data_IF_373513708001
#
_entry.id   IF_373513708001
#
_cell.length_a   1.000
_cell.length_b   1.000
_cell.length_c   1.000
_cell.angle_alpha   90.00
_cell.angle_beta   90.00
_cell.angle_gamma   90.00
#
_symmetry.space_group_name_H-M   'P 1'
#
loop_
_entity.id
_entity.type
_entity.pdbx_description
1 polymer ?
#
# COMPACT_ATOMS: atom_id res chain seq x y z
N UNK A 1 0.85 -23.75 -25.94
CA UNK A 1 -0.73 -23.64 -26.14
C UNK A 1 -1.62 -22.45 -25.51
N UNK A 2 -0.99 -21.28 -24.73
CA UNK A 2 -1.73 -20.35 -24.45
C UNK A 2 -1.33 -19.35 -26.01
N UNK A 3 -0.36 -19.12 -26.40
CA UNK A 3 0.08 -18.70 -27.79
C UNK A 3 -1.02 -18.70 -29.22
N UNK A 4 -1.66 -19.97 -28.81
CA UNK A 4 -2.85 -20.31 -29.86
C UNK A 4 -4.12 -19.78 -29.22
N UNK A 5 -4.01 -19.02 -28.81
CA UNK A 5 -5.42 -18.31 -27.79
C UNK A 5 -5.34 -16.89 -28.15
N UNK A 6 -4.35 -16.62 -27.27
CA UNK A 6 -3.82 -14.97 -27.36
C UNK A 6 -2.22 -14.59 -27.29
N UNK A 7 -2.05 -13.95 -28.19
CA UNK A 7 -0.58 -13.69 -28.58
C UNK A 7 -0.09 -12.92 -27.40
N UNK A 8 1.27 -13.03 -27.30
CA UNK A 8 2.11 -12.51 -26.32
C UNK A 8 2.61 -11.06 -26.39
N UNK A 9 2.14 -10.73 -27.72
CA UNK A 9 2.19 -9.16 -28.29
C UNK A 9 1.26 -8.73 -27.02
N UNK A 10 0.22 -9.08 -26.93
CA UNK A 10 -1.28 -8.18 -26.82
C UNK A 10 -1.11 -8.25 -24.76
N UNK A 11 -0.29 -9.22 -24.30
CA UNK A 11 0.36 -8.88 -22.81
C UNK A 11 1.40 -7.98 -22.53
N UNK A 12 2.45 -8.18 -23.73
CA UNK A 12 3.58 -6.71 -23.51
C UNK A 12 2.88 -5.44 -23.66
N UNK A 13 1.83 -5.44 -24.59
CA UNK A 13 1.06 -3.99 -24.80
C UNK A 13 0.68 -3.74 -23.75
N UNK A 14 -0.32 -4.66 -22.93
CA UNK A 14 -0.92 -4.29 -21.84
C UNK A 14 -0.55 -4.19 -20.68
N UNK A 15 0.41 -4.77 -20.32
CA UNK A 15 1.67 -4.71 -18.98
C UNK A 15 2.54 -3.84 -18.91
N UNK A 16 3.04 -3.65 -19.98
CA UNK A 16 4.30 -2.86 -21.02
C UNK A 16 5.95 -3.31 -20.20
N UNK A 17 5.28 -5.08 -20.04
CA UNK A 17 6.28 -5.98 -19.05
C UNK A 17 6.49 -6.72 -20.13
N UNK A 18 7.84 -7.39 -20.13
CA UNK A 18 8.35 -8.32 -20.94
C UNK A 18 7.62 -9.67 -20.86
N UNK A 19 7.48 -10.39 -22.05
CA UNK A 19 6.35 -11.83 -21.91
C UNK A 19 7.47 -12.75 -22.29
N UNK A 20 7.53 -13.66 -21.22
CA UNK A 20 8.38 -14.71 -21.77
C UNK A 20 7.43 -16.10 -21.78
N UNK A 21 8.12 -16.96 -23.41
CA UNK A 21 7.20 -18.05 -23.83
C UNK A 21 8.34 -18.88 -23.58
N UNK A 22 9.28 -19.00 -23.48
CA UNK A 22 10.51 -19.78 -23.94
C UNK A 22 11.44 -20.01 -22.96
N UNK A 23 11.83 -20.85 -22.29
CA UNK A 23 13.40 -20.78 -21.85
C UNK A 23 14.36 -20.28 -21.62
N UNK A 24 15.23 -20.48 -23.15
CA UNK A 24 15.94 -20.40 -24.14
C UNK A 24 16.25 -19.57 -25.34
N UNK A 25 14.76 -18.61 -25.21
CA UNK A 25 14.49 -17.73 -26.08
C UNK A 25 15.55 -16.02 -25.82
N UNK A 26 16.40 -16.00 -25.24
CA UNK A 26 16.39 -14.68 -24.72
C UNK A 26 17.91 -14.64 -24.12
N UNK A 27 18.98 -14.02 -25.05
CA UNK A 27 20.41 -14.36 -24.59
C UNK A 27 20.93 -13.20 -23.52
N UNK A 28 20.65 -13.32 -22.02
CA UNK A 28 20.77 -12.66 -21.16
C UNK A 28 22.02 -13.58 -20.24
N UNK A 29 22.72 -13.16 -19.62
CA UNK A 29 23.52 -14.21 -18.76
C UNK A 29 23.05 -14.87 -17.60
N UNK A 30 21.82 -14.14 -17.08
CA UNK A 30 21.26 -15.15 -15.82
C UNK A 30 20.04 -15.17 -16.67
N UNK A 31 19.61 -16.82 -16.05
CA UNK A 31 18.74 -17.28 -16.69
C UNK A 31 17.13 -16.37 -16.29
N UNK A 32 16.12 -16.38 -16.98
CA UNK A 32 15.08 -15.46 -16.55
C UNK A 32 14.44 -15.68 -15.80
N UNK A 33 14.05 -17.18 -15.25
CA UNK A 33 12.97 -17.72 -14.67
C UNK A 33 13.87 -17.33 -12.99
N UNK A 34 14.92 -17.26 -12.81
CA UNK A 34 15.55 -16.89 -11.50
C UNK A 34 15.03 -15.37 -11.31
N UNK A 35 16.03 -14.44 -12.43
CA UNK A 35 15.39 -12.90 -12.17
C UNK A 35 14.08 -12.64 -12.04
N UNK A 36 13.21 -13.74 -12.23
CA UNK A 36 11.51 -13.35 -11.96
C UNK A 36 11.20 -13.81 -11.09
N UNK A 37 12.22 -15.01 -10.53
CA UNK A 37 11.82 -15.19 -8.98
C UNK A 37 11.82 -14.35 -7.90
N UNK A 38 13.50 -13.53 -8.09
CA UNK A 38 13.99 -12.87 -7.22
C UNK A 38 13.03 -11.43 -7.14
N UNK A 39 11.97 -11.20 -7.92
CA UNK A 39 11.40 -10.29 -8.07
C UNK A 39 9.87 -9.80 -7.87
N UNK A 40 9.43 -11.39 -7.88
CA UNK A 40 7.64 -11.89 -8.00
C UNK A 40 7.56 -12.07 -6.58
N UNK A 41 6.84 -11.69 -6.19
CA UNK A 41 5.75 -11.92 -4.99
C UNK A 41 5.25 -12.48 -4.72
N UNK A 42 4.06 -12.57 -5.46
CA UNK A 42 3.05 -13.70 -6.11
C UNK A 42 3.24 -13.91 -7.37
N UNK A 43 3.04 -15.32 -7.48
CA UNK A 43 2.59 -15.83 -8.88
C UNK A 43 1.34 -16.49 -9.02
N UNK A 44 0.76 -16.11 -9.97
CA UNK A 44 -0.42 -16.29 -10.38
C UNK A 44 -1.01 -17.08 -11.60
N UNK A 45 -1.04 -18.20 -11.81
CA UNK A 45 -1.42 -19.23 -12.95
C UNK A 45 -2.71 -19.00 -13.18
N UNK A 46 -3.84 -18.44 -14.01
CA UNK A 46 -4.82 -17.87 -14.42
C UNK A 46 -4.83 -18.06 -15.76
N UNK A 47 -5.68 -18.67 -16.85
CA UNK A 47 -6.47 -20.03 -16.38
C UNK A 47 -5.22 -21.08 -16.26
N UNK A 48 -5.10 -21.93 -14.76
CA UNK A 48 -4.57 -22.96 -14.43
C UNK A 48 -5.09 -24.44 -15.09
N UNK A 49 -4.57 -25.45 -15.71
CA UNK A 49 -5.03 -26.55 -16.45
C UNK A 49 -4.90 -27.67 -15.31
N UNK A 50 -5.29 -28.98 -15.70
CA UNK A 50 -5.06 -30.06 -15.10
C UNK A 50 -3.77 -30.45 -14.86
N UNK A 51 -3.12 -29.91 -16.40
CA UNK A 51 -1.80 -30.73 -16.57
C UNK A 51 -0.84 -29.46 -15.82
N UNK A 52 -0.92 -28.74 -15.61
CA UNK A 52 -0.30 -27.51 -15.25
C UNK A 52 0.20 -27.57 -13.58
N UNK A 53 -1.47 -27.96 -13.07
CA UNK A 53 -1.55 -28.43 -11.56
C UNK A 53 -1.01 -29.48 -11.60
N UNK A 54 -0.63 -30.76 -12.02
CA UNK A 54 -0.01 -31.62 -12.07
C UNK A 54 1.28 -31.85 -12.28
N UNK A 55 1.80 -31.04 -13.06
CA UNK A 55 3.30 -30.77 -13.51
C UNK A 55 3.57 -29.92 -11.89
N UNK A 56 3.29 -28.95 -11.54
CA UNK A 56 3.29 -28.63 -10.04
C UNK A 56 3.72 -29.31 -8.38
N UNK A 57 2.17 -30.27 -8.96
CA UNK A 57 2.11 -30.73 -7.63
C UNK A 57 4.00 -32.25 -7.46
N UNK A 58 4.01 -32.65 -8.47
CA UNK A 58 4.89 -33.81 -9.15
C UNK A 58 6.60 -33.20 -9.13
N UNK A 59 6.71 -31.58 -9.44
CA UNK A 59 7.84 -31.17 -9.57
C UNK A 59 8.41 -31.02 -10.81
N UNK A 60 7.66 -31.22 -12.32
CA UNK A 60 8.12 -31.00 -13.35
C UNK A 60 7.96 -29.69 -13.54
N UNK A 61 9.15 -29.75 -14.04
CA UNK A 61 9.73 -28.23 -15.07
C UNK A 61 10.53 -28.46 -16.12
N UNK A 62 9.43 -28.72 -17.26
CA UNK A 62 9.46 -28.82 -18.53
C UNK A 62 9.04 -28.31 -19.41
N UNK A 63 8.49 -26.56 -19.24
CA UNK A 63 8.49 -25.76 -19.74
C UNK A 63 8.65 -24.38 -19.30
N UNK A 64 8.21 -23.35 -19.29
CA UNK A 64 8.72 -21.57 -18.92
C UNK A 64 8.04 -21.60 -17.70
N UNK A 65 6.90 -22.13 -17.85
CA UNK A 65 5.99 -21.77 -16.73
C UNK A 65 6.12 -22.28 -15.61
N UNK A 66 6.35 -24.26 -15.88
CA UNK A 66 6.66 -25.06 -14.49
C UNK A 66 8.07 -24.69 -13.97
N UNK A 67 8.91 -23.97 -14.72
CA UNK A 67 10.24 -24.35 -14.41
C UNK A 67 10.46 -23.00 -13.72
N UNK A 68 9.79 -21.89 -13.84
CA UNK A 68 9.59 -20.74 -13.55
C UNK A 68 8.64 -20.42 -11.47
N UNK A 69 7.46 -21.82 -11.82
CA UNK A 69 6.91 -22.21 -10.89
C UNK A 69 7.64 -22.90 -9.40
N UNK A 70 8.39 -23.74 -9.97
CA UNK A 70 9.21 -24.17 -9.21
C UNK A 70 10.50 -23.75 -8.46
N UNK A 71 10.98 -22.54 -8.63
CA UNK A 71 11.80 -21.56 -8.49
C UNK A 71 11.51 -20.22 -7.13
N UNK A 72 9.96 -20.55 -7.89
CA UNK A 72 9.22 -18.88 -6.97
C UNK A 72 8.96 -19.27 -5.77
N UNK A 73 9.68 -18.58 -4.48
CA UNK A 73 9.52 -18.33 -3.05
C UNK A 73 8.68 -17.85 -2.91
N UNK A 74 7.75 -17.03 -3.71
CA UNK A 74 6.87 -16.26 -3.08
C UNK A 74 5.62 -17.06 -2.90
N UNK A 75 4.06 -16.30 -2.49
CA UNK A 75 2.86 -17.30 -2.78
C UNK A 75 2.31 -17.40 -4.35
N UNK A 76 2.21 -18.42 -4.53
CA UNK A 76 1.65 -19.00 -5.63
C UNK A 76 0.06 -18.87 -5.19
N UNK A 77 -0.40 -18.55 -6.11
CA UNK A 77 -2.27 -18.77 -6.84
C UNK A 77 -2.34 -19.17 -7.83
N UNK A 78 -3.19 -20.19 -8.09
CA UNK A 78 -3.97 -20.82 -8.33
C UNK A 78 -5.21 -20.68 -9.12
N UNK A 79 -5.39 -20.47 -10.17
CA UNK A 79 -7.21 -19.86 -10.83
C UNK A 79 -7.26 -21.44 -11.84
N UNK A 80 -7.79 -22.54 -11.33
CA UNK A 80 -8.15 -23.52 -12.33
C UNK A 80 -9.55 -23.07 -13.78
N UNK A 81 -9.18 -23.76 -14.72
CA UNK A 81 -10.16 -23.87 -15.24
C UNK A 81 -10.45 -25.03 -16.22
N UNK A 82 -10.83 -25.94 -16.28
CA UNK A 82 -10.80 -26.88 -17.30
C UNK A 82 -12.54 -27.12 -17.08
N UNK A 83 -12.63 -28.93 -18.04
CA UNK A 83 -13.77 -29.68 -18.35
C UNK A 83 -14.58 -29.90 -16.53
N UNK A 84 -15.16 -29.89 -16.36
CA UNK A 84 -15.89 -30.12 -15.01
C UNK A 84 -15.48 -31.62 -14.85
N UNK A 85 -16.10 -32.59 -16.09
CA UNK A 85 -15.39 -33.75 -15.69
C UNK A 85 -14.29 -33.93 -15.10
N UNK A 86 -13.10 -33.41 -15.62
CA UNK A 86 -11.83 -33.35 -15.06
C UNK A 86 -11.55 -32.79 -14.30
N UNK A 87 -12.31 -32.22 -13.71
CA UNK A 87 -12.34 -31.05 -12.51
C UNK A 87 -12.31 -31.74 -11.55
N UNK A 88 -13.38 -33.03 -11.58
CA UNK A 88 -14.09 -33.51 -10.35
C UNK A 88 -13.53 -34.87 -10.14
N UNK A 89 -12.27 -34.81 -11.46
CA UNK A 89 -11.24 -36.83 -11.26
C UNK A 89 -10.04 -36.48 -10.16
N UNK A 90 -10.38 -37.71 -9.36
CA UNK A 90 -9.92 -38.12 -8.15
C UNK A 90 -8.22 -37.56 -8.16
N UNK A 91 -7.58 -37.64 -9.47
CA UNK A 91 -5.80 -37.65 -9.79
C UNK A 91 -5.90 -35.72 -9.51
N UNK A 92 -6.59 -35.04 -9.97
CA UNK A 92 -6.96 -33.77 -10.01
C UNK A 92 -7.17 -33.12 -8.97
N UNK A 93 -8.00 -33.55 -7.89
CA UNK A 93 -8.46 -33.52 -6.53
C UNK A 93 -7.16 -33.58 -5.59
N UNK A 94 -6.82 -34.71 -5.97
CA UNK A 94 -5.73 -35.16 -5.04
C UNK A 94 -4.91 -34.36 -5.29
N UNK A 95 -4.12 -33.55 -6.63
CA UNK A 95 -2.63 -32.51 -6.50
C UNK A 95 -3.56 -31.32 -6.37
N UNK A 96 -4.57 -30.97 -6.32
CA UNK A 96 -4.99 -29.90 -5.51
C UNK A 96 -5.01 -29.63 -4.47
N UNK A 97 -5.19 -31.17 -3.51
CA UNK A 97 -4.91 -30.79 -2.33
C UNK A 97 -3.55 -31.16 -1.93
N UNK A 98 -2.92 -31.88 -2.50
CA UNK A 98 -1.37 -31.72 -2.12
C UNK A 98 -0.70 -30.38 -2.21
N UNK A 99 -1.14 -29.49 -3.38
CA UNK A 99 -0.46 -28.22 -3.20
C UNK A 99 -1.18 -27.10 -2.54
N UNK A 100 -2.48 -27.77 -1.71
CA UNK A 100 -2.77 -27.13 -0.67
C UNK A 100 -2.21 -26.87 0.46
N UNK A 101 -1.91 -28.16 0.60
CA UNK A 101 -0.73 -28.81 2.18
C UNK A 101 0.44 -28.09 1.94
N UNK A 102 0.95 -28.04 1.03
CA UNK A 102 2.22 -26.86 0.33
C UNK A 102 2.28 -25.67 0.48
N UNK A 103 0.81 -25.06 0.55
CA UNK A 103 0.91 -23.81 0.98
C UNK A 103 0.18 -22.92 -0.39
N UNK A 104 0.02 -23.55 -1.48
CA UNK A 104 -0.97 -22.98 -2.69
C UNK A 104 -2.22 -22.49 -2.60
N UNK A 105 -2.64 -21.27 -2.92
CA UNK A 105 -3.48 -20.64 -2.82
C UNK A 105 -4.83 -20.80 -3.80
N UNK A 106 -5.88 -21.61 -3.54
CA UNK A 106 -6.82 -21.91 -4.68
C UNK A 106 -8.16 -20.62 -4.76
N UNK A 107 -8.08 -20.38 -5.90
CA UNK A 107 -9.70 -19.68 -6.28
C UNK A 107 -10.31 -19.96 -7.29
N UNK A 108 -11.29 -20.17 -7.42
CA UNK A 108 -12.41 -21.41 -8.19
C UNK A 108 -11.90 -22.82 -7.97
N UNK A 109 -12.09 -23.35 -8.55
CA UNK A 109 -13.25 -22.81 -10.48
C UNK A 109 -14.72 -22.72 -10.07
N UNK A 110 -14.98 -21.52 -10.67
CA UNK A 110 -16.79 -21.35 -10.45
C UNK A 110 -17.57 -22.12 -11.09
N UNK A 111 -18.98 -22.51 -10.78
CA UNK A 111 -20.07 -23.20 -11.19
C UNK A 111 -20.04 -22.65 -12.86
N UNK A 112 -21.10 -23.09 -14.12
CA UNK A 112 -21.11 -22.41 -14.80
C UNK A 112 -21.26 -22.88 -16.23
N UNK A 113 -21.24 -22.56 -17.28
CA UNK A 113 -21.22 -22.61 -18.35
C UNK A 113 -19.77 -22.98 -18.88
N UNK A 114 -18.77 -24.24 -19.51
CA UNK A 114 -17.66 -23.95 -19.88
C UNK A 114 -17.53 -23.93 -20.96
N UNK A 115 -16.40 -23.56 -21.99
CA UNK A 115 -16.03 -23.44 -23.58
C UNK A 115 -16.91 -24.78 -24.11
N UNK A 116 -16.46 -25.96 -23.84
CA UNK A 116 -17.02 -27.32 -24.42
C UNK A 116 -18.93 -27.16 -24.37
N UNK A 117 -19.35 -26.27 -23.86
CA UNK A 117 -20.59 -26.38 -23.64
C UNK A 117 -21.53 -27.31 -22.69
N UNK A 118 -20.63 -27.84 -21.79
CA UNK A 118 -21.40 -28.03 -20.47
C UNK A 118 -21.57 -27.40 -19.21
N UNK A 119 -22.41 -27.74 -18.00
CA UNK A 119 -22.56 -26.82 -17.00
C UNK A 119 -22.18 -28.00 -16.14
N UNK A 120 -21.17 -26.75 -15.27
CA UNK A 120 -20.46 -27.48 -14.00
C UNK A 120 -19.27 -26.72 -13.07
N UNK A 121 -19.15 -26.74 -12.49
CA UNK A 121 -17.89 -26.89 -11.53
C UNK A 121 -16.18 -27.07 -12.57
N UNK A 122 -16.11 -25.82 -13.21
CA UNK A 122 -15.02 -25.95 -13.94
C UNK A 122 -14.38 -24.80 -14.73
N UNK A 123 -15.41 -23.77 -14.37
CA UNK A 123 -15.44 -22.18 -14.76
C UNK A 123 -14.30 -21.34 -14.11
N UNK A 124 -13.43 -20.86 -15.11
CA UNK A 124 -12.31 -19.59 -14.64
C UNK A 124 -13.36 -19.08 -13.50
N UNK A 125 -12.78 -18.57 -12.06
CA UNK A 125 -12.76 -17.75 -11.24
C UNK A 125 -13.32 -16.53 -11.94
N UNK A 126 -14.47 -15.43 -11.16
CA UNK A 126 -14.16 -14.10 -11.49
C UNK A 126 -12.86 -13.56 -11.49
N UNK A 127 -12.34 -12.51 -12.74
CA UNK A 127 -11.57 -11.78 -12.25
C UNK A 127 -10.88 -10.79 -11.50
N UNK A 128 -12.15 -10.35 -10.75
CA UNK A 128 -12.70 -9.72 -9.56
C UNK A 128 -11.91 -10.21 -8.07
N UNK A 129 -12.56 -11.91 -8.24
CA UNK A 129 -11.82 -12.84 -6.83
C UNK A 129 -10.36 -12.93 -7.63
N UNK A 130 -9.43 -13.10 -8.47
CA UNK A 130 -8.38 -13.53 -8.72
C UNK A 130 -7.41 -12.12 -8.15
N UNK A 131 -7.81 -11.27 -8.33
CA UNK A 131 -7.93 -9.74 -8.28
C UNK A 131 -7.30 -9.54 -6.87
N UNK A 132 -8.71 -10.12 -5.89
CA UNK A 132 -8.92 -9.57 -4.71
C UNK A 132 -7.84 -10.69 -4.11
N UNK A 133 -7.91 -11.80 -4.51
CA UNK A 133 -6.84 -12.82 -3.57
C UNK A 133 -5.25 -12.26 -3.86
N UNK A 134 -5.19 -11.66 -5.03
CA UNK A 134 -3.60 -11.03 -5.11
C UNK A 134 -3.55 -10.38 -4.62
N UNK A 135 -4.19 -9.32 -3.98
CA UNK A 135 -4.28 -7.93 -3.22
C UNK A 135 -4.05 -8.57 -1.37
N UNK A 136 -4.91 -9.88 -1.22
CA UNK A 136 -4.75 -10.39 0.25
C UNK A 136 -3.65 -10.86 0.25
N UNK A 137 -3.36 -11.46 -0.84
CA UNK A 137 -2.21 -12.29 -0.19
C UNK A 137 -0.65 -11.11 -0.34
N UNK A 138 -1.01 -10.33 -1.24
CA UNK A 138 0.11 -9.29 -1.44
C UNK A 138 0.37 -8.72 -0.31
N UNK A 139 -0.79 -7.83 0.62
CA UNK A 139 -0.57 -7.78 1.68
C UNK A 139 -0.09 -8.92 2.97
N UNK A 140 -0.34 -10.19 2.99
CA UNK A 140 0.30 -10.50 3.65
C UNK A 140 1.74 -11.14 3.09
N UNK A 141 1.90 -11.12 1.74
CA UNK A 141 3.51 -11.41 1.52
C UNK A 141 4.76 -10.50 1.77
N UNK A 142 3.91 -9.38 1.95
CA UNK A 142 4.92 -7.49 2.01
C UNK A 142 5.23 -7.83 3.63
N UNK A 143 4.28 -8.51 4.68
CA UNK A 143 4.35 -9.21 5.65
C UNK A 143 5.69 -10.12 5.93
N UNK A 144 5.89 -11.15 4.80
CA UNK A 144 7.14 -12.29 5.11
C UNK A 144 7.83 -12.29 4.69
N UNK A 145 8.39 -11.50 3.37
CA UNK A 145 9.31 -10.96 2.44
C UNK A 145 10.78 -10.41 3.51
N UNK A 146 10.64 -9.57 4.59
CA UNK A 146 10.89 -9.00 5.12
C UNK A 146 11.72 -10.12 6.66
N UNK A 147 11.25 -11.38 6.60
CA UNK A 147 11.52 -12.00 7.63
C UNK A 147 11.91 -13.40 7.27
N UNK A 148 12.74 -13.29 6.67
CA UNK A 148 13.80 -14.52 6.24
C UNK A 148 15.10 -14.15 7.47
N UNK A 149 14.89 -13.15 8.21
CA UNK A 149 15.91 -13.09 9.64
C UNK A 149 15.13 -12.77 10.27
N UNK A 150 14.61 -14.18 11.73
CA UNK A 150 14.34 -13.51 12.77
C UNK A 150 13.11 -12.76 12.99
N UNK A 151 11.83 -13.12 12.90
CA UNK A 151 10.60 -12.95 13.43
C UNK A 151 10.88 -13.13 14.81
N UNK A 152 12.02 -12.01 15.72
CA UNK A 152 11.20 -11.56 16.94
C UNK A 152 9.51 -10.88 16.64
N UNK A 153 8.74 -11.68 16.88
CA UNK A 153 6.95 -11.55 17.22
C UNK A 153 7.32 -9.98 17.89
N UNK A 154 7.27 -9.19 17.32
CA UNK A 154 7.38 -7.40 18.11
C UNK A 154 5.63 -8.02 18.59
N UNK A 155 5.55 -7.20 19.89
CA UNK A 155 3.99 -6.70 20.07
C UNK A 155 3.37 -6.30 19.38
N UNK A 156 1.87 -5.84 19.23
CA UNK A 156 1.10 -5.37 18.46
C UNK A 156 1.57 -4.11 18.96
N UNK A 157 2.13 -3.33 18.01
CA UNK A 157 2.04 -1.51 18.55
C UNK A 157 0.84 -1.41 18.41
N UNK A 158 0.38 0.29 18.88
CA UNK A 158 -0.41 0.88 19.27
C UNK A 158 0.12 2.15 18.21
N UNK A 159 -0.53 2.54 16.57
CA UNK A 159 -0.09 3.36 15.68
C UNK A 159 -0.98 4.66 15.41
N UNK A 160 -0.72 5.26 15.71
CA UNK A 160 -1.46 6.80 15.73
C UNK A 160 -1.57 7.74 14.55
N UNK A 161 -2.47 7.47 13.49
CA UNK A 161 -1.70 8.05 12.11
C UNK A 161 -2.88 9.32 11.83
N UNK A 162 -2.18 10.08 11.41
CA UNK A 162 -3.34 11.47 10.42
C UNK A 162 -3.10 11.50 8.94
N UNK A 163 -4.11 12.03 8.69
CA UNK A 163 -4.39 11.80 7.24
C UNK A 163 -5.39 12.79 6.75
N UNK A 164 -5.46 13.01 5.43
CA UNK A 164 -6.13 14.14 5.09
C UNK A 164 -5.65 15.97 4.89
N UNK A 165 -6.16 16.67 4.28
CA UNK A 165 -6.10 17.70 4.64
C UNK A 165 -6.91 18.63 5.87
N UNK A 166 -6.74 19.66 6.23
CA UNK A 166 -7.69 20.34 7.48
C UNK A 166 -8.51 21.39 5.86
N UNK A 167 -9.25 21.91 7.05
CA UNK A 167 -10.38 22.86 6.29
C UNK A 167 -10.17 23.70 7.18
N UNK A 168 -10.08 25.04 6.85
CA UNK A 168 -10.00 25.84 7.70
C UNK A 168 -11.27 27.37 7.13
N UNK A 169 -12.35 26.90 7.88
CA UNK A 169 -14.02 28.19 7.96
C UNK A 169 -13.50 29.79 7.34
N UNK A 170 -13.75 29.85 6.32
CA UNK A 170 -14.10 31.39 5.94
C UNK A 170 -14.92 32.09 6.17
N UNK A 171 -16.36 30.87 5.66
CA UNK A 171 -17.48 31.57 6.34
C UNK A 171 -18.32 30.46 6.35
N UNK A 172 -19.82 29.73 6.53
CA UNK A 172 -20.22 28.50 6.14
C UNK A 172 -20.64 28.08 4.94
N UNK A 173 -19.92 28.63 3.98
CA UNK A 173 -19.87 27.96 2.49
C UNK A 173 -18.42 27.85 2.00
N UNK A 174 -17.55 28.26 2.74
CA UNK A 174 -15.89 28.69 1.76
C UNK A 174 -14.78 28.10 2.53
N UNK A 175 -14.14 27.42 2.17
CA UNK A 175 -12.83 27.30 3.74
C UNK A 175 -11.74 26.91 2.73
N UNK A 176 -10.43 27.39 3.50
CA UNK A 176 -9.14 27.32 2.95
C UNK A 176 -8.86 26.15 3.32
N UNK A 177 -7.96 25.10 2.55
CA UNK A 177 -7.80 23.74 2.48
C UNK A 177 -6.27 23.99 1.58
N UNK A 178 -5.79 22.52 2.07
CA UNK A 178 -4.79 22.06 1.06
C UNK A 178 -4.52 20.70 0.34
N UNK A 179 -4.01 20.36 -0.94
CA UNK A 179 -4.75 19.49 -1.81
C UNK A 179 -4.17 18.14 -1.70
N UNK A 180 -4.06 18.57 -0.31
CA UNK A 180 -3.78 16.59 0.25
C UNK A 180 -5.07 15.93 -0.19
N UNK A 181 -4.90 14.62 -0.82
CA UNK A 181 -5.84 13.68 -0.80
C UNK A 181 -6.14 12.48 0.31
N UNK A 182 -5.46 12.57 1.07
CA UNK A 182 -5.30 11.25 2.09
C UNK A 182 -4.69 10.56 2.18
N UNK A 183 -4.50 9.59 0.61
CA UNK A 183 -4.12 8.39 0.36
C UNK A 183 -2.60 7.71 0.77
N UNK A 184 -2.06 8.61 1.47
CA UNK A 184 -1.08 8.26 1.67
C UNK A 184 -1.05 7.39 3.54
N UNK A 185 -1.61 8.76 4.23
CA UNK A 185 -2.02 8.50 5.26
C UNK A 185 -3.01 6.83 5.61
N UNK A 186 -4.11 6.67 4.80
CA UNK A 186 -4.53 5.54 4.65
C UNK A 186 -4.08 4.40 4.36
N UNK A 187 -2.70 4.33 3.18
CA UNK A 187 -1.93 3.54 2.74
C UNK A 187 -1.26 2.68 3.97
N UNK A 188 -0.57 4.02 4.68
CA UNK A 188 -0.27 3.00 6.07
C UNK A 188 -0.67 2.97 7.68
N UNK A 189 -1.87 3.70 7.22
CA UNK A 189 -2.92 2.73 8.44
C UNK A 189 -3.50 1.70 8.06
N UNK A 190 -3.82 1.34 6.96
CA UNK A 190 -4.17 0.47 5.64
C UNK A 190 -3.18 -1.12 6.50
N UNK A 191 -1.67 -0.48 5.51
CA UNK A 191 -0.77 -1.88 5.96
C UNK A 191 -0.49 -2.31 7.37
N UNK A 192 -0.19 -1.42 8.68
CA UNK A 192 -0.55 -1.60 10.07
C UNK A 192 -1.79 -2.11 10.10
N UNK A 193 -2.77 -1.59 10.16
CA UNK A 193 -3.86 -2.99 10.28
C UNK A 193 -3.39 -4.47 9.85
N UNK A 194 -3.15 -4.15 8.49
CA UNK A 194 -3.06 -5.97 7.71
C UNK A 194 -1.94 -6.58 8.76
N UNK A 195 -0.62 -5.43 8.94
CA UNK A 195 0.57 -6.12 9.50
C UNK A 195 -0.04 -6.38 11.07
N UNK A 196 -1.12 -6.32 11.50
CA UNK A 196 -1.71 -6.73 13.17
C UNK A 196 -1.68 -5.45 14.07
N UNK A 197 -0.98 -4.43 13.74
CA UNK A 197 -1.14 -3.56 15.05
C UNK A 197 -2.52 -3.09 15.36
N UNK A 198 -2.66 -2.51 16.29
CA UNK A 198 -3.62 -1.58 16.66
C UNK A 198 -3.75 0.02 16.56
N UNK A 199 -4.74 0.02 15.34
CA UNK A 199 -4.47 1.55 14.93
C UNK A 199 -5.17 2.23 14.81
N UNK A 200 -5.33 3.43 15.15
CA UNK A 200 -6.37 4.96 15.07
C UNK A 200 -5.82 5.90 14.36
N UNK A 201 -6.61 6.01 12.97
CA UNK A 201 -6.43 6.92 12.14
C UNK A 201 -7.54 8.40 12.54
N UNK A 202 -6.62 9.60 12.34
CA UNK A 202 -7.16 10.93 12.29
C UNK A 202 -7.25 11.83 11.31
N UNK A 203 -8.49 11.54 10.92
CA UNK A 203 -8.90 12.06 9.28
C UNK A 203 -9.58 12.98 9.32
N UNK A 204 -8.61 13.68 8.45
CA UNK A 204 -9.53 15.69 7.47
C UNK A 204 -10.57 14.80 6.80
N UNK A 205 -10.50 15.72 6.05
CA UNK A 205 -12.14 15.63 4.89
C UNK A 205 -11.55 15.08 3.65
N UNK A 206 -11.76 13.47 3.70
CA UNK A 206 -11.54 12.68 1.89
C UNK A 206 -12.88 12.10 1.99
N UNK A 207 -12.31 11.51 0.36
CA UNK A 207 -13.46 10.97 -0.21
C UNK A 207 -12.79 9.52 -0.34
N UNK A 208 -12.35 9.33 0.86
CA UNK A 208 -11.60 7.32 0.53
C UNK A 208 -12.62 6.58 1.81
N UNK A 209 -12.90 5.48 1.34
CA UNK A 209 -13.41 4.69 2.13
C UNK A 209 -12.72 4.68 3.40
N UNK A 210 -13.62 4.31 4.43
CA UNK A 210 -12.85 3.55 5.98
C UNK A 210 -12.33 2.83 5.51
N UNK A 211 -11.10 2.80 6.82
CA UNK A 211 -10.08 1.64 6.33
C UNK A 211 -10.61 0.56 7.42
N UNK A 212 -10.74 -0.42 7.00
CA UNK A 212 -11.59 -1.34 7.69
C UNK A 212 -10.49 -2.45 9.00
N UNK A 213 -11.02 -2.28 10.20
CA UNK A 213 -9.92 -2.91 11.47
C UNK A 213 -9.19 -1.77 12.21
N UNK A 214 -9.76 -0.35 11.20
CA UNK A 214 -9.35 0.98 12.26
C UNK A 214 -9.94 1.31 13.01
N UNK A 215 -9.74 2.17 14.20
CA UNK A 215 -10.96 3.36 14.77
C UNK A 215 -10.68 4.63 14.39
N UNK A 216 -11.47 4.62 13.57
CA UNK A 216 -11.42 5.88 12.43
C UNK A 216 -12.02 7.29 13.34
N UNK A 217 -11.21 8.14 13.49
CA UNK A 217 -11.40 9.69 14.06
C UNK A 217 -11.60 10.42 12.81
N UNK A 218 -12.71 11.29 12.60
CA UNK A 218 -13.15 12.50 11.56
C UNK A 218 -12.62 13.68 12.15
N UNK A 219 -11.84 14.73 11.82
CA UNK A 219 -11.76 15.80 11.74
C UNK A 219 -12.28 16.86 11.03
N UNK A 220 -12.02 18.04 11.56
CA UNK A 220 -12.01 19.26 10.21
C UNK A 220 -11.02 20.22 10.04
N UNK A 221 -10.71 20.88 11.26
CA UNK A 221 -9.53 21.66 11.24
C UNK A 221 -8.34 21.47 11.89
N UNK A 222 -6.78 22.20 12.04
CA UNK A 222 -5.92 22.24 12.28
C UNK A 222 -6.34 21.88 13.79
N UNK A 223 -7.10 23.11 14.00
CA UNK A 223 -7.32 22.58 15.74
C UNK A 223 -7.71 21.30 16.49
N UNK A 224 -8.78 20.93 15.28
CA UNK A 224 -9.46 19.65 16.26
C UNK A 224 -8.54 18.41 15.67
N UNK A 225 -7.69 18.53 14.41
CA UNK A 225 -6.03 17.46 14.56
C UNK A 225 -5.46 17.96 15.68
N UNK A 226 -4.65 18.89 16.01
CA UNK A 226 -4.38 18.78 17.18
C UNK A 226 -4.89 18.22 18.51
N UNK A 227 -6.36 19.29 18.79
CA UNK A 227 -7.24 17.98 20.14
C UNK A 227 -7.10 16.37 19.62
N UNK A 228 -7.38 16.07 18.97
CA UNK A 228 -7.58 14.52 19.06
C UNK A 228 -6.10 13.61 18.59
N UNK A 229 -5.21 14.52 18.25
CA UNK A 229 -3.72 13.48 18.20
C UNK A 229 -3.36 14.07 19.61
N UNK A 230 -3.45 15.11 19.94
CA UNK A 230 -3.20 15.05 21.62
C UNK A 230 -3.39 14.35 22.67
N UNK A 231 -4.91 14.23 22.30
CA UNK A 231 -5.62 13.49 23.46
C UNK A 231 -4.72 11.50 22.92
N UNK A 232 -4.66 11.26 21.85
CA UNK A 232 -4.21 9.60 21.74
C UNK A 232 -2.94 9.73 21.82
N UNK A 233 -2.00 10.72 21.47
CA UNK A 233 -0.61 10.78 21.84
C UNK A 233 0.26 9.68 22.82
N UNK A 234 -0.94 10.01 24.21
CA UNK A 234 -0.08 10.20 25.59
C UNK A 234 -0.28 8.03 25.41
N UNK A 235 -0.84 7.64 24.32
CA UNK A 235 -1.78 5.90 24.30
C UNK A 235 -0.87 5.15 23.76
N UNK A 236 0.07 6.21 22.55
CA UNK A 236 0.26 5.83 21.21
C UNK A 236 2.39 5.28 21.24
N UNK A 237 2.43 4.15 21.29
CA UNK A 237 4.03 3.97 20.14
C UNK A 237 4.55 4.43 19.55
N UNK A 238 3.38 4.81 18.52
CA UNK A 238 3.99 5.49 17.28
C UNK A 238 3.24 6.77 16.79
N UNK A 239 3.63 7.83 16.29
CA UNK A 239 2.64 8.69 15.40
C UNK A 239 3.14 8.64 14.43
N UNK A 240 2.98 8.84 13.30
CA UNK A 240 2.70 8.65 11.99
C UNK A 240 1.87 10.56 11.77
N UNK A 241 2.57 11.27 11.25
CA UNK A 241 1.77 12.70 11.35
C UNK A 241 1.96 13.04 9.39
N UNK A 242 0.89 12.80 9.22
CA UNK A 242 0.87 12.70 7.61
C UNK A 242 -0.16 13.21 7.06
N UNK A 243 -1.21 14.05 8.20
CA UNK A 243 -2.06 15.05 7.80
C UNK A 243 -1.20 16.41 6.80
N UNK A 244 -2.05 17.07 5.68
CA UNK A 244 -1.70 18.25 5.59
C UNK A 244 -2.38 19.15 6.13
N UNK A 245 -1.67 19.34 7.40
CA UNK A 245 -2.67 20.58 8.38
C UNK A 245 -2.05 21.86 8.10
N UNK A 246 -2.85 22.81 7.63
CA UNK A 246 -3.09 23.85 7.54
C UNK A 246 -2.17 25.14 8.50
N UNK A 247 -0.78 25.66 8.15
CA UNK A 247 -0.41 26.32 8.72
C UNK A 247 -0.62 27.79 9.10
N UNK A 248 -2.19 28.36 8.04
CA UNK A 248 -2.79 29.71 8.73
C UNK A 248 -4.22 29.10 8.18
N UNK A 249 -4.93 30.03 9.04
CA UNK A 249 -6.53 30.43 8.89
C UNK A 249 -6.82 31.14 9.16
N UNK A 250 -7.90 31.40 8.80
CA UNK A 250 -8.89 33.00 8.67
C UNK A 250 -8.53 33.36 10.51
N UNK A 251 -8.28 34.88 9.98
CA UNK A 251 -8.11 34.95 11.60
C UNK A 251 -9.60 35.50 12.38
N UNK A 252 -10.46 35.49 12.02
CA UNK A 252 -11.89 35.33 12.05
C UNK A 252 -12.71 35.10 11.27
N UNK A 253 -13.72 33.32 11.31
CA UNK A 253 -14.84 33.20 10.54
C UNK A 253 -15.74 33.85 10.16
N UNK A 254 -16.88 33.89 9.30
CA UNK A 254 -18.02 34.78 9.68
C UNK A 254 -18.73 33.73 9.72
N UNK A 255 -19.68 34.02 10.38
CA UNK A 255 -20.68 32.91 11.04
C UNK A 255 -22.12 33.40 9.86
N UNK A 256 -21.70 34.14 8.73
CA UNK A 256 -22.67 34.05 7.67
C UNK A 256 -22.19 34.21 6.49
N UNK A 257 -22.69 33.53 5.43
CA UNK A 257 -22.26 33.79 3.97
C UNK A 257 -21.42 34.90 3.15
N UNK A 258 -20.19 35.56 3.14
CA UNK A 258 -19.98 36.99 2.83
C UNK A 258 -20.26 36.95 1.23
N UNK A 259 -20.74 38.09 1.61
CA UNK A 259 -21.74 38.59 0.42
C UNK A 259 -20.63 39.38 -0.71
N UNK A 260 -21.00 39.16 -2.18
CA UNK A 260 -19.80 39.70 -3.13
C UNK A 260 -19.89 40.98 -2.93
N UNK A 261 -18.92 41.75 -3.27
CA UNK A 261 -18.72 43.47 -2.71
C UNK A 261 -18.19 44.01 -3.73
N UNK A 262 -18.42 44.77 -4.61
CA UNK A 262 -17.55 45.78 -5.51
C UNK A 262 -16.13 45.89 -5.33
N UNK A 263 -15.39 45.49 -5.83
CA UNK A 263 -13.81 44.97 -5.50
C UNK A 263 -12.83 44.19 -5.00
N UNK A 264 -11.99 44.00 -4.46
CA UNK A 264 -10.65 43.24 -4.24
C UNK A 264 -11.69 42.89 -2.35
N UNK A 265 -11.53 41.53 -2.23
CA UNK A 265 -11.43 41.19 -0.63
C UNK A 265 -10.45 40.93 0.13
N UNK A 266 -9.61 41.49 0.94
CA UNK A 266 -8.61 40.93 1.89
C UNK A 266 -8.53 40.36 2.98
N UNK A 267 -8.02 39.04 2.88
CA UNK A 267 -8.64 38.11 4.38
C UNK A 267 -7.17 37.95 4.68
N UNK A 268 -7.33 38.69 6.38
CA UNK A 268 -6.33 38.53 7.25
C UNK A 268 -6.17 36.98 7.81
N UNK A 269 -5.01 36.34 7.93
CA UNK A 269 -4.40 35.40 8.25
C UNK A 269 -3.72 34.99 9.48
N UNK A 270 -4.29 34.05 10.19
CA UNK A 270 -3.76 34.01 11.96
C UNK A 270 -2.85 32.78 11.60
N UNK A 271 -1.89 32.14 12.52
CA UNK A 271 -1.24 31.17 12.34
C UNK A 271 -2.11 29.84 13.30
N UNK A 272 -1.85 28.57 12.61
CA UNK A 272 -2.58 27.44 13.66
C UNK A 272 -1.43 27.31 14.34
N UNK A 273 -1.32 26.25 15.01
CA UNK A 273 -1.18 25.93 15.97
C UNK A 273 0.17 24.46 15.41
N UNK A 274 0.91 24.74 16.19
CA UNK A 274 2.16 23.50 15.57
C UNK A 274 1.80 22.36 16.60
N UNK A 275 1.05 21.44 16.06
CA UNK A 275 0.89 20.27 16.07
C UNK A 275 1.83 19.13 17.04
N UNK A 276 3.23 18.99 16.08
CA UNK A 276 4.03 18.25 16.68
C UNK A 276 5.02 18.97 16.93
N UNK A 277 4.71 20.61 17.27
CA UNK A 277 5.89 21.08 18.13
C UNK A 277 5.55 21.07 19.88
N UNK A 278 3.93 20.96 19.71
CA UNK A 278 2.83 21.07 20.98
C UNK A 278 3.55 19.96 21.57
N UNK A 279 3.36 18.28 21.13
CA UNK A 279 3.63 17.03 21.43
C UNK A 279 5.11 16.64 21.72
N UNK A 280 5.97 17.78 20.83
CA UNK A 280 7.85 17.10 21.44
C UNK A 280 8.13 16.67 22.72
N UNK A 281 7.40 17.58 23.53
CA UNK A 281 8.13 18.17 24.66
C UNK A 281 7.76 16.73 25.62
N UNK A 282 6.31 15.69 25.38
CA UNK A 282 5.21 15.03 25.48
C UNK A 282 5.57 13.59 25.35
N UNK A 283 7.08 13.66 24.07
CA UNK A 283 7.50 12.23 23.78
C UNK A 283 8.08 11.69 24.84
N UNK A 284 7.54 10.53 24.93
CA UNK A 284 8.26 9.61 25.52
C UNK A 284 9.81 9.20 25.23
N UNK A 285 10.48 8.06 26.35
CA UNK A 285 11.76 7.75 25.42
C UNK A 285 11.72 6.31 24.56
N UNK A 286 10.78 5.68 25.07
CA UNK A 286 10.23 4.62 24.62
C UNK A 286 9.25 4.62 23.01
N UNK A 287 8.50 6.24 22.87
CA UNK A 287 7.84 6.48 21.72
C UNK A 287 8.48 6.57 20.45
N UNK A 288 7.58 7.28 19.05
CA UNK A 288 8.49 7.15 17.90
C UNK A 288 7.28 7.89 17.28
N UNK A 289 7.93 8.74 16.71
CA UNK A 289 7.30 10.07 15.69
C UNK A 289 7.93 10.38 14.42
N UNK A 290 7.02 9.81 13.42
CA UNK A 290 7.22 10.09 11.98
C UNK A 290 6.34 11.40 11.39
N UNK A 291 7.15 12.27 10.88
CA UNK A 291 6.60 13.51 10.26
C UNK A 291 6.73 13.57 8.37
N UNK A 292 5.92 13.78 8.14
CA UNK A 292 6.04 13.93 6.83
C UNK A 292 6.32 15.54 6.22
N UNK A 293 6.56 15.56 5.27
CA UNK A 293 7.13 17.16 4.80
C UNK A 293 7.14 17.10 3.51
N UNK A 294 5.98 17.83 2.90
CA UNK A 294 6.10 17.92 1.31
C UNK A 294 6.49 19.17 0.65
N UNK A 295 7.89 19.45 0.02
CA UNK A 295 9.03 20.38 -0.35
C UNK A 295 8.75 20.84 -1.57
N UNK A 296 9.09 21.91 -2.25
CA UNK A 296 9.23 22.23 -3.65
C UNK A 296 10.65 22.33 -3.83
N UNK A 297 11.43 22.70 -3.13
CA UNK A 297 12.77 23.32 -3.18
C UNK A 297 13.40 22.79 -1.44
N UNK A 298 14.72 22.21 -1.72
CA UNK A 298 15.97 22.22 -0.80
C UNK A 298 15.04 21.05 0.49
N UNK A 299 14.65 19.57 -0.52
CA UNK A 299 13.93 19.13 0.38
C UNK A 299 14.58 18.20 1.50
N UNK A 300 15.55 17.74 1.23
CA UNK A 300 16.88 17.22 2.22
C UNK A 300 16.91 18.21 3.72
N UNK A 301 17.52 19.49 3.08
CA UNK A 301 17.83 20.51 4.12
C UNK A 301 16.68 21.06 4.90
N UNK A 302 15.48 20.94 4.51
CA UNK A 302 14.57 21.62 5.05
C UNK A 302 14.22 20.94 6.27
N UNK A 303 13.89 18.88 5.70
CA UNK A 303 13.56 17.79 6.35
C UNK A 303 14.77 17.45 7.33
N UNK A 304 15.88 17.92 7.10
CA UNK A 304 17.04 17.81 8.12
C UNK A 304 16.36 18.79 9.77
N UNK A 305 16.16 20.16 9.13
CA UNK A 305 15.66 21.16 10.20
C UNK A 305 14.79 20.75 10.87
N UNK A 306 13.68 19.94 9.74
CA UNK A 306 12.39 20.03 10.94
C UNK A 306 12.48 18.72 11.98
N UNK A 307 13.40 17.92 11.16
CA UNK A 307 13.85 16.54 12.19
C UNK A 307 13.97 17.31 13.64
N UNK A 308 15.38 17.90 13.58
CA UNK A 308 15.85 18.66 14.90
C UNK A 308 15.23 19.17 15.78
N UNK A 309 14.41 20.24 15.13
CA UNK A 309 13.33 20.89 15.80
C UNK A 309 12.49 20.80 16.61
N UNK A 310 11.80 19.34 15.85
CA UNK A 310 10.73 18.77 16.94
C UNK A 310 10.87 17.83 17.15
N UNK A 311 11.88 16.96 17.31
CA UNK A 311 12.58 15.91 18.21
C UNK A 311 12.08 14.70 17.14
N UNK A 312 12.09 14.66 15.93
CA UNK A 312 11.17 13.48 14.95
C UNK A 312 12.32 12.70 15.30
N UNK A 313 12.01 11.01 15.13
CA UNK A 313 12.74 9.69 14.90
C UNK A 313 12.95 9.78 13.27
N UNK A 314 12.01 9.96 12.28
CA UNK A 314 12.01 10.36 11.01
C UNK A 314 11.14 11.30 10.17
N UNK A 315 11.66 11.80 9.14
CA UNK A 315 10.84 12.60 8.24
C UNK A 315 10.95 11.96 7.39
N UNK A 316 9.70 12.45 6.37
CA UNK A 316 9.41 11.60 4.93
C UNK A 316 9.30 12.66 4.25
N UNK A 317 9.96 12.97 3.40
CA UNK A 317 10.27 13.99 2.67
C UNK A 317 9.51 13.76 1.03
N UNK A 318 9.09 14.54 0.64
CA UNK A 318 8.28 14.54 -1.19
C UNK A 318 8.43 16.11 -1.65
N UNK A 319 8.93 15.61 -3.00
CA UNK A 319 8.98 16.69 -3.73
C UNK A 319 7.44 16.82 -4.65
N UNK A 320 6.97 17.84 -4.13
CA UNK A 320 5.21 18.20 -4.58
C UNK A 320 5.28 19.12 -5.78
N UNK A 321 6.57 19.36 -6.09
CA UNK A 321 6.84 20.17 -7.70
C UNK A 321 6.08 19.24 -8.43
N UNK A 322 6.36 18.08 -8.46
CA UNK A 322 6.43 17.05 -9.57
C UNK A 322 4.83 16.61 -9.86
N UNK A 323 4.37 16.73 -10.75
CA UNK A 323 2.52 16.21 -11.10
C UNK A 323 2.96 14.82 -11.26
N UNK A 324 3.77 13.70 -11.21
CA UNK A 324 3.78 12.64 -11.46
C UNK A 324 3.86 11.43 -10.08
N UNK A 325 4.09 12.25 -9.33
CA UNK A 325 4.51 11.90 -7.51
C UNK A 325 3.61 13.06 -6.64
N UNK A 326 3.26 13.02 -5.81
CA UNK A 326 2.47 13.94 -5.26
C UNK A 326 1.14 13.80 -4.33
N UNK A 327 0.28 14.32 -4.36
CA UNK A 327 -0.50 14.45 -3.14
C UNK A 327 -1.48 13.40 -4.24
N UNK A 328 -2.30 13.90 -5.09
CA UNK A 328 -3.02 13.29 -6.59
C UNK A 328 -2.63 11.99 -6.72
N UNK A 329 -1.32 11.91 -6.73
CA UNK A 329 -0.54 10.52 -7.56
C UNK A 329 -1.18 9.55 -6.81
N UNK A 330 -0.98 8.02 -7.29
CA UNK A 330 -1.50 7.14 -6.56
C UNK A 330 0.11 6.74 -6.34
N UNK A 331 1.26 6.94 -7.11
CA UNK A 331 2.72 6.67 -6.90
C UNK A 331 3.25 8.18 -5.73
N UNK A 332 4.45 7.53 -5.16
CA UNK A 332 4.97 8.48 -4.37
C UNK A 332 6.67 8.36 -4.76
N UNK A 333 7.55 9.43 -5.01
CA UNK A 333 8.61 9.39 -4.26
C UNK A 333 9.62 10.15 -3.14
N UNK A 334 9.84 9.56 -2.21
CA UNK A 334 10.10 10.26 -1.43
C UNK A 334 11.86 9.97 -0.29
N UNK A 335 12.51 11.09 0.31
CA UNK A 335 13.55 10.46 1.16
C UNK A 335 13.39 10.19 2.78
N UNK A 336 13.27 9.33 3.19
CA UNK A 336 13.29 9.41 4.34
C UNK A 336 14.69 9.88 5.07
N UNK A 337 14.63 11.22 5.92
CA UNK A 337 15.87 11.70 6.86
C UNK A 337 15.61 10.95 8.04
N UNK A 338 16.64 10.30 8.91
CA UNK A 338 17.09 10.39 10.35
C UNK A 338 18.16 11.29 10.94
N UNK A 339 18.71 10.96 11.96
CA UNK A 339 19.61 11.61 12.81
C UNK A 339 21.12 10.88 11.70
N UNK A 340 20.86 9.75 12.01
CA UNK A 340 21.72 8.31 10.92
C UNK A 340 22.11 9.00 9.47
N UNK A 341 21.25 9.73 8.86
CA UNK A 341 21.68 9.78 7.66
C UNK A 341 19.71 10.05 6.84
N UNK A 342 19.99 9.57 5.45
CA UNK A 342 19.14 10.33 3.76
C UNK A 342 18.96 8.66 3.54
N UNK A 343 17.95 8.01 3.49
CA UNK A 343 17.40 6.97 2.71
C UNK A 343 16.53 7.33 1.72
N UNK A 344 17.09 7.12 0.42
CA UNK A 344 15.76 7.45 -0.91
C UNK A 344 15.21 6.68 -1.44
N UNK A 345 13.66 6.26 -1.49
CA UNK A 345 12.51 5.60 -2.00
C UNK A 345 12.34 6.16 -3.07
N UNK A 346 12.73 5.08 -4.35
CA UNK A 346 12.53 5.65 -5.51
C UNK A 346 10.87 5.80 -5.78
N UNK A 347 10.45 6.23 -6.81
CA UNK A 347 9.11 5.87 -7.56
C UNK A 347 8.21 4.81 -7.32
N UNK A 348 7.78 4.59 -6.49
CA UNK A 348 6.87 3.12 -6.36
C UNK A 348 4.78 3.88 -5.66
N UNK A 349 4.46 2.68 -5.64
CA UNK A 349 2.78 2.85 -5.37
C UNK A 349 3.07 3.21 -3.28
N UNK A 350 2.14 4.32 -3.08
CA UNK A 350 1.77 4.57 -1.93
C UNK A 350 1.52 3.23 -0.78
N UNK A 351 1.34 2.38 -1.60
CA UNK A 351 1.34 0.99 -0.30
C UNK A 351 2.46 0.81 -0.37
N UNK A 352 3.26 0.27 -1.47
CA UNK A 352 4.73 -0.11 -1.35
C UNK A 352 5.73 1.02 0.08
N UNK A 353 5.05 2.37 -0.54
CA UNK A 353 6.09 3.43 0.60
C UNK A 353 5.25 2.72 1.76
N UNK A 354 4.16 2.77 2.31
CA UNK A 354 3.67 2.46 3.74
C UNK A 354 3.92 1.07 4.35
N UNK A 355 4.59 0.04 3.24
CA UNK A 355 4.82 -1.05 3.93
C UNK A 355 6.50 -0.86 4.23
N UNK A 356 7.48 0.00 3.32
CA UNK A 356 9.12 0.51 3.63
C UNK A 356 9.16 1.40 4.93
N UNK A 357 7.53 1.74 4.89
CA UNK A 357 7.96 2.79 5.83
C UNK A 357 7.63 2.22 7.70
N UNK A 358 6.66 1.19 7.49
CA UNK A 358 6.01 0.37 8.50
C UNK A 358 7.17 -0.48 9.12
N UNK A 359 8.14 -1.09 7.84
CA UNK A 359 8.93 -1.94 8.70
C UNK A 359 10.27 -1.34 8.70
N UNK A 360 10.59 0.33 8.73
CA UNK A 360 11.57 1.25 9.74
C UNK A 360 11.16 0.92 11.04
N UNK A 361 9.66 1.17 11.37
CA UNK A 361 8.67 1.78 12.85
C UNK A 361 8.87 0.07 13.32
N UNK A 362 8.82 -0.86 12.77
CA UNK A 362 8.99 -2.25 13.40
C UNK A 362 10.59 -2.33 14.31
N UNK A 363 11.29 -2.33 13.24
CA UNK A 363 12.62 -2.36 14.10
C UNK A 363 13.33 -1.52 14.91
N UNK A 364 12.43 -0.58 14.66
CA UNK A 364 13.10 0.26 15.94
C UNK A 364 12.77 0.08 17.02
N UNK A 365 11.53 -0.99 17.17
CA UNK A 365 11.27 -1.67 18.84
C UNK A 365 11.84 -2.83 19.14
N UNK A 366 12.56 -3.62 17.89
CA UNK A 366 13.54 -5.11 17.48
C UNK A 366 14.37 -4.61 18.60
#
# INVERSE_FOLDING_TARGET
SATALVQARTFLTLSRNPVTSDLWGVPTWQPEHIALSERAHVLVVAPATANFIGKLAHGIADDALSTYALSHVGTTIIAPAMNPRMWQHPAVQANCELLRQRGVAFVGPDSGRVACGSNGRGRLAAVSSIEQAVHSHLAVSHGRQNGALDQEQHAPLRILVSAGPTCEDLDPVRYLTNRSTGKMGYAIASTAVAAGHDVVLVSGPTQLAPVAGCRCLDVVSAAEVGEVVGREFDTCDVLVMCAAVADFRPSTAADQKLKKQDGGMVLELARTEDVLGSLAPRKRPDQRIMGFAAETNGIVANAEAKLAAKSLDWIVANDVSRADVGFASDANEVSVVTEGGVSHLPKMQKTDVAVRLLGLIERSFA
#
